data_IF_039262986223
#
_entry.id   IF_039262986223
#
_cell.length_a   1.000
_cell.length_b   1.000
_cell.length_c   1.000
_cell.angle_alpha   90.00
_cell.angle_beta   90.00
_cell.angle_gamma   90.00
#
_symmetry.space_group_name_H-M   'P 1'
#
loop_
_entity.id
_entity.type
_entity.pdbx_description
1 polymer ?
#
# COMPACT_ATOMS: atom_id res chain seq x y z
N UNK A 1 -8.77 -31.74 16.05
CA UNK A 1 -9.12 -33.04 15.30
C UNK A 1 -10.35 -33.83 15.38
N UNK A 2 -11.32 -34.58 14.72
CA UNK A 2 -12.26 -34.97 15.22
C UNK A 2 -11.66 -36.65 15.26
N UNK A 3 -12.39 -37.09 16.81
CA UNK A 3 -10.99 -38.41 17.12
C UNK A 3 -11.58 -39.53 16.27
N UNK A 4 -13.06 -39.20 15.88
CA UNK A 4 -13.64 -40.23 14.99
C UNK A 4 -13.65 -40.55 14.03
N UNK A 5 -12.70 -39.50 13.40
CA UNK A 5 -12.47 -39.89 11.69
C UNK A 5 -11.16 -40.89 11.37
N UNK A 6 -11.60 -41.25 10.17
CA UNK A 6 -10.33 -42.33 10.21
C UNK A 6 -10.48 -42.62 8.65
N UNK A 7 -8.96 -42.48 7.83
CA UNK A 7 -8.38 -42.56 6.42
C UNK A 7 -9.30 -43.46 5.90
N UNK A 8 -9.82 -43.12 4.90
CA UNK A 8 -10.26 -44.00 3.43
C UNK A 8 -9.61 -45.12 3.02
N UNK A 9 -9.17 -46.27 2.87
CA UNK A 9 -8.01 -47.10 1.89
C UNK A 9 -7.91 -46.21 0.63
N UNK A 10 -8.86 -45.91 0.12
CA UNK A 10 -9.18 -45.30 -1.29
C UNK A 10 -8.64 -43.96 -1.47
N UNK A 11 -7.58 -43.53 -0.35
CA UNK A 11 -7.38 -42.21 0.06
C UNK A 11 -6.18 -41.93 -0.54
N UNK A 12 -5.18 -42.84 -0.56
CA UNK A 12 -3.75 -42.76 -0.89
C UNK A 12 -3.69 -43.40 -1.94
N UNK A 13 -3.95 -42.02 -3.04
CA UNK A 13 -3.64 -42.17 -4.12
C UNK A 13 -1.86 -41.61 -4.30
N UNK A 14 -1.27 -41.60 -5.86
CA UNK A 14 0.20 -41.29 -5.92
C UNK A 14 -0.42 -39.94 -6.27
N UNK A 15 0.19 -38.51 -6.38
CA UNK A 15 0.02 -37.04 -6.77
C UNK A 15 0.22 -37.16 -7.97
N UNK A 16 1.64 -37.89 -8.71
CA UNK A 16 1.79 -37.78 -9.83
C UNK A 16 1.65 -39.18 -10.33
N UNK A 17 1.17 -39.44 -11.82
CA UNK A 17 1.00 -40.94 -12.57
C UNK A 17 1.54 -40.44 -13.53
N UNK A 18 2.55 -41.20 -14.83
CA UNK A 18 3.02 -41.06 -15.89
C UNK A 18 1.77 -41.05 -17.25
N UNK A 19 1.86 -39.95 -17.79
CA UNK A 19 0.85 -39.25 -18.79
C UNK A 19 0.81 -40.63 -19.44
N UNK A 20 -0.53 -40.81 -19.74
CA UNK A 20 -0.75 -42.43 -20.68
C UNK A 20 -0.78 -42.00 -22.15
N UNK A 21 -0.87 -40.65 -22.52
CA UNK A 21 -1.04 -40.15 -23.77
C UNK A 21 0.30 -39.58 -24.31
N UNK A 22 1.18 -39.36 -23.80
CA UNK A 22 2.47 -38.85 -24.11
C UNK A 22 3.62 -40.43 -24.71
N UNK A 23 3.86 -39.50 -25.50
CA UNK A 23 4.58 -40.34 -26.71
C UNK A 23 5.79 -39.81 -26.97
N UNK A 24 7.18 -40.52 -26.90
CA UNK A 24 8.16 -40.37 -26.99
C UNK A 24 8.75 -39.63 -28.09
N UNK A 25 9.29 -38.18 -28.12
CA UNK A 25 10.12 -37.26 -29.30
C UNK A 25 10.35 -38.13 -30.30
N UNK A 26 10.39 -38.24 -31.38
CA UNK A 26 10.72 -38.68 -32.51
C UNK A 26 12.32 -38.18 -32.87
N UNK A 27 12.97 -37.40 -32.55
CA UNK A 27 14.49 -36.59 -31.99
C UNK A 27 14.77 -37.01 -30.96
N UNK A 28 14.30 -38.26 -29.64
CA UNK A 28 15.29 -38.15 -29.11
C UNK A 28 16.38 -39.66 -28.61
N UNK A 29 17.24 -39.74 -28.70
CA UNK A 29 18.28 -40.58 -28.41
C UNK A 29 18.82 -40.93 -27.52
N UNK A 30 18.44 -42.61 -27.25
CA UNK A 30 18.39 -43.51 -26.31
C UNK A 30 20.31 -44.02 -25.90
N UNK A 31 21.39 -43.64 -26.75
CA UNK A 31 22.42 -43.41 -26.09
C UNK A 31 22.88 -42.42 -25.70
N UNK A 32 22.54 -41.22 -26.27
CA UNK A 32 23.12 -39.82 -25.70
C UNK A 32 22.61 -39.13 -24.53
N UNK A 33 20.89 -39.19 -24.66
CA UNK A 33 20.13 -38.43 -23.71
C UNK A 33 19.96 -39.33 -22.49
N UNK A 34 19.70 -40.46 -22.97
CA UNK A 34 19.56 -41.91 -21.63
C UNK A 34 17.91 -42.51 -22.23
N UNK A 35 17.22 -43.42 -21.53
CA UNK A 35 16.29 -44.17 -21.39
C UNK A 35 15.08 -42.71 -21.21
N UNK A 36 13.93 -42.17 -21.77
CA UNK A 36 13.29 -41.68 -22.02
C UNK A 36 11.66 -42.08 -20.71
N UNK A 37 11.90 -41.09 -19.86
CA UNK A 37 10.47 -41.45 -18.95
C UNK A 37 9.64 -40.13 -19.31
N UNK A 38 8.21 -40.95 -18.99
CA UNK A 38 6.91 -40.01 -19.81
C UNK A 38 6.88 -38.68 -18.55
N UNK A 39 6.20 -37.66 -19.14
CA UNK A 39 5.79 -36.62 -17.92
C UNK A 39 4.81 -36.90 -17.21
N UNK A 40 5.42 -36.94 -15.61
CA UNK A 40 4.11 -36.87 -14.69
C UNK A 40 3.39 -36.19 -14.70
N UNK A 41 2.36 -36.15 -14.76
CA UNK A 41 0.69 -35.80 -14.41
C UNK A 41 0.03 -35.90 -13.43
N UNK A 42 -0.64 -34.40 -13.01
CA UNK A 42 -1.43 -34.74 -11.65
C UNK A 42 -2.40 -35.67 -11.47
N UNK A 43 -2.10 -36.62 -10.94
CA UNK A 43 -3.20 -37.12 -10.79
C UNK A 43 -4.84 -36.75 -10.24
N UNK A 44 -5.67 -36.84 -11.47
CA UNK A 44 -7.36 -36.67 -10.95
C UNK A 44 -8.10 -36.81 -9.48
N UNK A 45 -7.23 -37.78 -9.26
CA UNK A 45 -7.64 -39.54 -8.08
C UNK A 45 -7.05 -38.62 -7.07
N UNK A 46 -6.03 -37.71 -7.17
CA UNK A 46 -5.23 -37.66 -5.90
C UNK A 46 -6.02 -36.68 -4.84
N UNK A 47 -6.26 -36.95 -3.78
CA UNK A 47 -7.24 -35.90 -2.79
C UNK A 47 -6.20 -35.68 -1.77
N UNK A 48 -4.94 -35.59 -2.22
CA UNK A 48 -3.95 -34.90 -1.25
C UNK A 48 -3.80 -35.93 0.30
N UNK A 49 -2.66 -34.82 1.17
CA UNK A 49 -2.78 -35.76 2.23
C UNK A 49 -3.93 -35.70 3.08
N UNK A 50 -4.34 -36.71 3.54
CA UNK A 50 -5.37 -36.94 4.06
C UNK A 50 -5.61 -36.06 5.77
N UNK A 51 -6.47 -35.05 5.91
CA UNK A 51 -6.37 -34.37 7.06
C UNK A 51 -7.93 -34.78 8.11
N UNK A 52 -7.99 -35.18 9.07
CA UNK A 52 -9.08 -35.39 9.93
C UNK A 52 -10.06 -33.76 9.98
N UNK A 53 -11.40 -34.45 9.68
CA UNK A 53 -12.27 -33.31 10.27
C UNK A 53 -11.74 -32.13 11.03
N UNK A 54 -11.48 -30.83 11.07
CA UNK A 54 -11.48 -29.71 12.34
C UNK A 54 -12.60 -29.46 12.26
N UNK A 55 -13.05 -30.10 13.68
CA UNK A 55 -13.84 -29.66 14.67
C UNK A 55 -13.75 -28.06 15.50
N UNK A 56 -14.26 -27.35 15.35
CA UNK A 56 -14.65 -26.13 16.32
C UNK A 56 -14.27 -26.54 17.76
N UNK A 57 -13.14 -26.21 18.28
CA UNK A 57 -12.62 -26.64 19.55
C UNK A 57 -13.45 -26.12 20.49
N UNK A 58 -14.54 -26.95 21.14
CA UNK A 58 -15.81 -26.12 22.04
C UNK A 58 -14.90 -25.63 23.16
N UNK A 59 -13.64 -25.57 23.77
CA UNK A 59 -12.64 -25.58 24.50
C UNK A 59 -12.07 -24.12 24.32
N UNK A 60 -12.00 -23.82 22.93
CA UNK A 60 -11.37 -22.51 22.77
C UNK A 60 -11.44 -21.00 23.44
N UNK A 61 -10.66 -20.82 24.13
CA UNK A 61 -10.94 -19.79 24.92
C UNK A 61 -10.70 -18.35 24.55
N UNK A 62 -10.23 -17.94 23.14
CA UNK A 62 -9.78 -16.75 22.09
C UNK A 62 -8.37 -17.17 22.01
N UNK A 63 -7.65 -16.16 21.51
CA UNK A 63 -6.68 -16.10 21.44
C UNK A 63 -5.45 -15.85 22.77
N UNK A 64 -4.75 -16.08 23.68
CA UNK A 64 -4.08 -15.58 24.65
C UNK A 64 -3.71 -14.06 24.29
N UNK A 65 -4.29 -13.19 25.39
CA UNK A 65 -3.42 -11.62 25.60
C UNK A 65 -2.80 -11.55 26.71
N UNK A 66 -1.39 -11.35 26.86
CA UNK A 66 -0.85 -10.57 27.48
C UNK A 66 -1.43 -9.98 29.03
N UNK A 67 -1.53 -10.13 30.00
CA UNK A 67 -1.95 -9.13 30.76
C UNK A 67 -1.52 -7.75 30.80
N UNK A 68 -1.88 -6.81 30.39
CA UNK A 68 -1.65 -5.38 30.42
C UNK A 68 -0.97 -5.05 32.52
N UNK A 69 0.17 -4.67 32.47
CA UNK A 69 0.91 -4.58 33.52
C UNK A 69 1.44 -3.19 33.54
N UNK A 70 1.09 -2.29 34.81
CA UNK A 70 1.76 -0.83 34.57
C UNK A 70 2.92 -1.00 34.29
N UNK A 71 3.57 0.90 33.85
CA UNK A 71 5.18 0.45 33.54
C UNK A 71 5.32 1.11 34.46
N UNK A 72 6.24 0.40 35.21
CA UNK A 72 7.10 1.16 36.25
C UNK A 72 8.13 2.06 36.20
N UNK A 73 8.66 2.20 34.36
CA UNK A 73 9.59 3.78 33.95
C UNK A 73 8.54 4.73 33.97
N UNK A 74 6.89 4.87 33.80
CA UNK A 74 6.39 5.59 33.47
C UNK A 74 6.52 6.90 34.69
N UNK A 75 6.79 7.91 34.05
CA UNK A 75 7.31 9.14 34.92
C UNK A 75 5.76 10.36 34.21
N UNK A 76 4.71 11.27 34.46
CA UNK A 76 4.60 12.18 34.33
C UNK A 76 5.10 13.22 34.70
N UNK A 77 5.51 14.14 33.31
CA UNK A 77 6.54 15.06 33.27
C UNK A 77 5.80 16.42 33.03
N UNK A 78 5.50 17.46 34.11
CA UNK A 78 4.04 18.78 33.84
C UNK A 78 5.17 19.66 33.24
N UNK A 79 6.82 19.49 33.29
CA UNK A 79 7.71 20.89 33.36
C UNK A 79 8.03 20.76 31.56
N UNK A 80 7.56 19.78 31.03
CA UNK A 80 7.70 19.18 29.32
C UNK A 80 8.07 20.53 28.39
N UNK A 81 6.90 20.93 28.57
CA UNK A 81 7.18 22.03 28.13
C UNK A 81 7.89 23.73 28.06
N UNK A 82 8.64 23.51 29.13
CA UNK A 82 9.65 24.66 29.48
C UNK A 82 11.02 24.26 28.93
N UNK A 83 10.96 25.27 28.12
CA UNK A 83 12.39 25.25 27.73
C UNK A 83 13.20 26.37 28.23
N UNK A 84 14.67 26.47 27.91
CA UNK A 84 15.38 27.78 29.10
C UNK A 84 15.04 28.81 27.80
N UNK A 85 15.87 28.48 26.79
CA UNK A 85 16.26 29.75 25.58
C UNK A 85 15.85 29.59 24.42
N UNK A 86 14.97 30.31 23.77
CA UNK A 86 14.59 29.95 21.93
C UNK A 86 15.93 31.38 21.35
N UNK A 87 16.93 30.95 20.77
CA UNK A 87 17.83 32.08 20.51
C UNK A 87 17.60 32.34 18.86
N UNK A 88 17.01 30.92 18.41
CA UNK A 88 16.88 30.82 16.89
C UNK A 88 15.76 29.97 16.31
N UNK A 89 14.99 30.74 15.01
CA UNK A 89 14.26 30.23 14.37
C UNK A 89 14.59 29.32 12.79
N UNK A 90 15.02 27.82 12.78
CA UNK A 90 15.79 27.23 11.87
C UNK A 90 14.34 26.63 10.90
N UNK A 91 14.40 26.63 9.72
CA UNK A 91 13.11 26.01 8.39
C UNK A 91 14.18 25.26 7.98
N UNK A 92 14.21 23.85 8.83
CA UNK A 92 14.68 22.20 7.92
C UNK A 92 13.31 21.79 7.13
N UNK A 93 13.59 21.59 6.18
CA UNK A 93 12.52 20.52 5.30
C UNK A 93 13.17 20.09 4.49
N UNK A 94 12.87 18.72 3.90
CA UNK A 94 12.78 17.84 2.79
C UNK A 94 11.26 18.54 1.47
N UNK A 95 11.87 18.82 0.59
CA UNK A 95 11.22 18.81 -0.98
C UNK A 95 11.61 18.28 -1.72
N UNK A 96 10.17 17.54 -2.88
CA UNK A 96 10.86 17.06 -4.01
C UNK A 96 10.54 17.97 -4.96
N UNK A 97 9.04 18.70 -5.11
CA UNK A 97 8.93 19.93 -5.80
C UNK A 97 9.20 21.30 -5.12
N UNK A 98 9.94 22.14 -5.30
CA UNK A 98 10.11 23.81 -5.21
C UNK A 98 8.61 24.33 -5.58
N UNK A 99 8.51 24.63 -4.13
CA UNK A 99 7.14 26.03 -4.74
C UNK A 99 6.20 26.49 -3.14
N UNK A 100 6.56 26.21 -2.26
CA UNK A 100 6.38 26.58 -1.01
C UNK A 100 6.51 27.53 -0.77
N UNK A 101 5.81 28.90 -0.10
CA UNK A 101 6.43 30.18 0.11
C UNK A 101 6.01 29.86 2.09
N UNK A 102 7.09 30.59 2.71
CA UNK A 102 6.94 30.56 3.88
C UNK A 102 7.20 32.53 4.47
N UNK A 103 5.83 33.19 4.97
CA UNK A 103 5.42 34.50 5.47
C UNK A 103 5.26 34.54 6.88
N UNK A 104 5.26 35.64 7.72
CA UNK A 104 4.24 35.80 8.70
C UNK A 104 4.42 34.66 9.85
N UNK A 105 5.90 35.11 9.96
CA UNK A 105 6.61 34.31 11.42
C UNK A 105 6.19 34.94 12.58
N UNK A 106 5.37 34.60 13.20
CA UNK A 106 5.52 35.23 15.01
C UNK A 106 5.58 34.48 15.48
N UNK A 107 6.25 34.74 16.68
CA UNK A 107 6.88 34.37 18.04
C UNK A 107 6.28 35.45 19.21
N UNK A 108 5.49 34.76 19.94
CA UNK A 108 4.39 35.60 21.49
C UNK A 108 3.90 34.84 22.54
N UNK A 109 3.98 35.19 23.43
CA UNK A 109 3.65 34.45 24.86
C UNK A 109 2.09 34.61 24.68
N UNK A 110 1.31 35.69 23.93
CA UNK A 110 -0.39 36.03 24.08
C UNK A 110 -1.31 35.00 22.67
N UNK A 111 -1.67 34.53 23.03
CA UNK A 111 -2.87 33.91 22.45
C UNK A 111 -3.92 35.44 21.75
N UNK A 112 -3.96 36.37 21.95
CA UNK A 112 -4.68 37.39 21.77
C UNK A 112 -3.83 37.80 20.57
N UNK A 113 -2.42 38.17 20.89
CA UNK A 113 -1.64 38.64 19.80
C UNK A 113 -1.33 37.87 18.80
N UNK A 114 -1.48 36.65 18.87
CA UNK A 114 -1.02 35.59 17.55
C UNK A 114 -2.67 35.54 16.55
N UNK A 115 -3.88 35.84 17.45
CA UNK A 115 -4.79 35.81 16.59
C UNK A 115 -5.42 37.31 15.93
N UNK A 116 -4.85 38.25 16.25
CA UNK A 116 -5.02 39.69 15.80
C UNK A 116 -4.00 39.20 14.76
N UNK A 117 -2.50 39.33 14.93
CA UNK A 117 -1.99 39.06 13.70
C UNK A 117 -2.21 38.14 12.82
N UNK A 118 -3.20 37.05 13.12
CA UNK A 118 -3.51 36.30 12.06
C UNK A 118 -4.89 36.70 10.87
N UNK A 119 -5.62 37.60 11.58
CA UNK A 119 -6.78 38.61 11.55
C UNK A 119 -6.53 39.36 10.38
N UNK A 120 -5.38 40.31 10.85
CA UNK A 120 -5.00 41.13 10.06
C UNK A 120 -3.94 41.08 8.50
N UNK A 121 -3.17 39.77 8.94
CA UNK A 121 -2.50 39.08 7.72
C UNK A 121 -3.34 37.99 7.12
N UNK A 122 -2.98 36.48 7.65
CA UNK A 122 -3.56 35.61 6.85
C UNK A 122 -5.01 35.85 6.25
N UNK A 123 -5.71 35.61 7.27
CA UNK A 123 -7.52 36.11 7.19
C UNK A 123 -7.74 36.81 6.23
N UNK A 124 -7.31 37.83 6.11
CA UNK A 124 -7.88 39.13 5.19
C UNK A 124 -6.94 38.43 3.62
N UNK A 125 -5.60 37.81 3.34
CA UNK A 125 -5.04 37.47 1.98
C UNK A 125 -5.80 36.18 1.85
N UNK A 126 -6.56 35.31 2.62
CA UNK A 126 -6.97 34.00 2.44
C UNK A 126 -7.78 34.18 1.16
N UNK A 127 -9.03 34.88 1.35
CA UNK A 127 -10.32 35.32 0.38
C UNK A 127 -9.40 35.26 -0.47
N UNK A 128 -8.89 36.54 -0.80
CA UNK A 128 -8.02 37.18 -2.12
C UNK A 128 -7.54 36.23 -3.05
N UNK A 129 -6.38 35.42 -2.12
CA UNK A 129 -6.07 34.39 -2.81
C UNK A 129 -7.18 33.47 -3.27
N UNK A 130 -7.40 32.46 -2.40
CA UNK A 130 -8.95 32.07 -3.03
C UNK A 130 -9.49 32.05 -4.29
N UNK A 131 -9.56 33.51 -4.48
CA UNK A 131 -10.68 34.43 -5.69
C UNK A 131 -9.50 34.07 -6.95
N UNK A 132 -8.51 34.56 -6.58
CA UNK A 132 -7.13 35.07 -7.67
C UNK A 132 -6.71 33.63 -8.00
N UNK A 133 -6.70 32.47 -6.86
CA UNK A 133 -6.19 30.82 -7.66
C UNK A 133 -7.24 30.65 -8.33
N UNK A 134 -8.92 30.35 -7.98
CA UNK A 134 -9.79 29.82 -8.99
C UNK A 134 -9.71 30.62 -10.28
N UNK A 135 -9.49 31.86 -10.25
CA UNK A 135 -9.76 32.58 -11.87
C UNK A 135 -8.53 31.91 -12.59
N UNK A 136 -7.60 31.41 -11.48
CA UNK A 136 -6.05 31.17 -12.54
C UNK A 136 -5.70 29.62 -12.70
N UNK A 137 -6.59 29.20 -11.90
CA UNK A 137 -6.99 27.62 -11.74
C UNK A 137 -8.18 27.17 -13.37
N UNK A 138 -9.33 28.26 -13.52
CA UNK A 138 -10.05 27.92 -14.73
C UNK A 138 -9.07 28.39 -15.99
N UNK A 139 -8.60 29.37 -15.96
CA UNK A 139 -7.74 30.03 -17.10
C UNK A 139 -6.99 29.13 -17.54
N UNK A 140 -6.30 28.36 -16.42
CA UNK A 140 -5.04 27.24 -17.09
C UNK A 140 -5.81 26.56 -17.86
N UNK A 141 -6.46 25.60 -16.89
CA UNK A 141 -7.78 24.41 -17.53
C UNK A 141 -8.27 25.11 -18.97
N UNK A 142 -8.51 26.16 -19.06
CA UNK A 142 -8.96 26.30 -20.24
C UNK A 142 -7.96 26.13 -21.49
N UNK A 143 -6.84 26.77 -21.10
CA UNK A 143 -5.42 26.98 -21.69
C UNK A 143 -5.02 25.12 -22.13
N UNK A 144 -5.17 24.36 -21.15
CA UNK A 144 -5.01 23.31 -21.40
C UNK A 144 -5.55 22.12 -22.11
N UNK A 145 -7.38 22.53 -21.89
CA UNK A 145 -7.98 22.22 -22.80
C UNK A 145 -8.08 22.77 -24.36
N UNK A 146 -7.96 23.70 -24.87
CA UNK A 146 -7.24 24.43 -26.01
C UNK A 146 -6.17 23.41 -26.26
N UNK A 147 -5.02 24.31 -25.62
CA UNK A 147 -3.65 22.84 -26.25
C UNK A 147 -4.49 21.27 -26.72
N UNK A 148 -4.82 20.46 -25.65
CA UNK A 148 -5.44 19.23 -25.90
C UNK A 148 -6.04 19.03 -26.95
N UNK A 149 -6.78 20.24 -27.53
CA UNK A 149 -7.96 20.22 -28.66
C UNK A 149 -7.17 20.09 -30.24
N UNK A 150 -5.95 21.24 -29.99
CA UNK A 150 -4.97 21.75 -31.39
C UNK A 150 -4.46 20.18 -31.65
N UNK A 151 -3.93 19.77 -30.24
CA UNK A 151 -3.13 18.30 -30.37
C UNK A 151 -3.97 17.15 -30.89
N UNK A 152 -5.25 17.05 -30.63
CA UNK A 152 -6.10 16.09 -31.22
C UNK A 152 -6.17 16.25 -32.41
N UNK A 153 -6.22 17.48 -33.00
CA UNK A 153 -6.44 18.17 -34.69
C UNK A 153 -5.12 17.61 -35.68
N UNK A 154 -4.18 17.82 -34.56
CA UNK A 154 -3.20 17.64 -35.24
C UNK A 154 -2.45 16.18 -35.74
N UNK A 155 -3.14 15.21 -34.55
CA UNK A 155 -2.93 13.99 -34.48
C UNK A 155 -3.68 13.28 -35.64
N UNK A 156 -4.74 13.58 -35.84
CA UNK A 156 -5.91 13.78 -36.90
C UNK A 156 -5.70 13.76 -38.40
N UNK A 157 -4.95 14.98 -38.77
CA UNK A 157 -4.23 15.29 -40.14
C UNK A 157 -3.26 14.57 -40.34
N UNK A 158 -2.65 14.23 -39.18
CA UNK A 158 -1.56 12.92 -39.99
C UNK A 158 -1.48 11.74 -40.00
N UNK A 159 -2.77 11.57 -39.44
CA UNK A 159 -2.88 10.40 -39.63
C UNK A 159 -4.13 9.85 -41.31
N UNK A 160 -4.59 11.17 -41.67
CA UNK A 160 -5.34 11.19 -42.83
C UNK A 160 -4.53 11.78 -43.96
N UNK A 161 -3.08 11.69 -43.80
CA UNK A 161 -1.78 11.92 -45.12
C UNK A 161 -1.03 10.89 -45.36
#
# INVERSE_FOLDING_TARGET
DDADDSKPEDWDKPEHIPDPDAKKPSDWDEEMDGEWEPPMIDNPEYKGEWKPKQIKNPVYKGSWIHPEIDNPEYAPDDELYIQQDIGAIGIDIWQVKAGTIFDNIIITDSVEEAKAFSEETFEKLKEVESEKKKAADEEERAKQEALAKEAAEKKDDAEEK
#
